data_IF_924873840722
#
_entry.id   IF_924873840722
#
_cell.length_a   1.000
_cell.length_b   1.000
_cell.length_c   1.000
_cell.angle_alpha   90.00
_cell.angle_beta   90.00
_cell.angle_gamma   90.00
#
_symmetry.space_group_name_H-M   'P 1'
#
loop_
_entity.id
_entity.type
_entity.pdbx_description
1 polymer ?
#
# COMPACT_ATOMS: atom_id res chain seq x y z
N UNK A 1 12.00 -1.40 4.73
CA UNK A 1 11.91 -1.49 2.75
C UNK A 1 12.96 -0.47 2.64
N UNK A 2 14.02 -0.45 1.58
CA UNK A 2 14.52 1.13 1.80
C UNK A 2 13.46 1.68 0.96
N UNK A 3 13.80 3.17 0.76
CA UNK A 3 12.81 4.28 0.21
C UNK A 3 12.86 3.92 -1.71
N UNK A 4 13.99 3.71 -2.36
CA UNK A 4 14.53 3.11 -3.09
C UNK A 4 13.56 1.92 -3.76
N UNK A 5 13.94 1.31 -3.04
CA UNK A 5 12.53 0.10 -3.57
C UNK A 5 11.47 -0.06 -3.56
N UNK A 6 10.95 0.25 -2.48
CA UNK A 6 9.67 1.63 -2.99
C UNK A 6 9.05 2.27 -3.81
N UNK A 7 10.00 3.02 -4.28
CA UNK A 7 9.59 3.68 -5.55
C UNK A 7 9.96 2.63 -6.89
N UNK A 8 10.69 1.96 -6.79
CA UNK A 8 10.80 1.14 -7.98
C UNK A 8 9.46 0.20 -7.82
N UNK A 9 8.82 -0.32 -6.53
CA UNK A 9 7.42 -1.48 -6.29
C UNK A 9 6.28 -0.15 -7.19
N UNK A 10 6.33 1.31 -7.08
CA UNK A 10 4.96 2.13 -6.83
C UNK A 10 5.57 2.41 -8.93
N UNK A 11 6.75 2.63 -9.10
CA UNK A 11 6.50 3.05 -10.49
C UNK A 11 6.36 1.99 -11.37
N UNK A 12 7.39 0.90 -10.96
CA UNK A 12 7.34 -0.77 -12.07
C UNK A 12 5.71 -1.25 -11.77
N UNK A 13 4.95 -1.23 -10.61
CA UNK A 13 4.16 -2.13 -10.43
C UNK A 13 2.46 -1.36 -9.94
N UNK A 14 2.80 -0.60 -9.50
CA UNK A 14 1.59 -0.01 -9.19
C UNK A 14 1.16 1.31 -10.04
N UNK A 15 1.95 2.32 -10.72
CA UNK A 15 1.74 2.91 -11.33
C UNK A 15 0.62 2.64 -12.89
N UNK A 16 1.45 1.44 -13.37
CA UNK A 16 0.60 0.90 -14.42
C UNK A 16 -0.46 0.10 -14.10
N UNK A 17 -0.81 -0.30 -12.72
CA UNK A 17 -2.12 -0.48 -12.33
C UNK A 17 -3.13 -0.07 -12.47
N UNK A 18 -2.51 1.18 -11.83
CA UNK A 18 -3.51 2.50 -11.70
C UNK A 18 -4.21 2.70 -12.49
N UNK A 19 -3.26 3.00 -14.02
CA UNK A 19 -3.63 3.32 -15.50
C UNK A 19 -4.36 2.00 -15.77
N UNK A 20 -4.25 1.22 -15.32
CA UNK A 20 -5.20 0.06 -15.85
C UNK A 20 -6.45 0.14 -15.22
N UNK A 21 -6.80 -0.24 -14.23
CA UNK A 21 -7.91 -0.59 -13.26
C UNK A 21 -8.70 1.14 -12.99
N UNK A 22 -8.32 2.35 -13.20
CA UNK A 22 -8.58 3.76 -13.65
C UNK A 22 -8.07 4.21 -14.69
N UNK A 23 -8.54 4.26 -16.00
CA UNK A 23 -8.05 4.68 -17.17
C UNK A 23 -8.48 6.02 -17.43
N UNK A 24 -9.51 6.72 -16.42
CA UNK A 24 -9.86 7.61 -15.79
C UNK A 24 -9.23 8.75 -15.63
N UNK A 25 -8.07 8.42 -14.57
CA UNK A 25 -7.18 9.35 -13.78
C UNK A 25 -8.03 9.65 -12.07
N UNK A 26 -8.88 8.78 -11.83
CA UNK A 26 -9.86 9.14 -10.85
C UNK A 26 -9.19 7.97 -10.08
N UNK A 27 -8.36 7.20 -9.93
CA UNK A 27 -7.72 6.41 -8.60
C UNK A 27 -7.41 7.58 -7.58
N UNK A 28 -7.52 6.80 -6.07
CA UNK A 28 -6.90 7.54 -4.97
C UNK A 28 -6.26 6.07 -4.65
N UNK A 29 -4.53 6.51 -4.32
CA UNK A 29 -4.07 5.39 -3.66
C UNK A 29 -3.61 5.74 -1.94
N UNK A 30 -3.63 4.64 -1.18
CA UNK A 30 -3.66 4.96 0.50
C UNK A 30 -2.20 4.18 1.02
N UNK A 31 -1.89 4.78 1.37
CA UNK A 31 -0.44 4.14 1.93
C UNK A 31 -0.29 4.85 3.50
N UNK A 32 0.40 3.75 4.09
CA UNK A 32 0.31 4.26 5.81
C UNK A 32 1.89 5.17 5.83
N UNK A 33 1.91 5.49 7.12
CA UNK A 33 2.91 6.72 7.48
C UNK A 33 4.24 6.05 7.79
N UNK A 34 4.98 5.12 6.87
CA UNK A 34 6.48 3.90 7.14
C UNK A 34 7.36 4.99 6.70
N UNK A 35 8.69 5.07 7.13
CA UNK A 35 9.66 5.62 6.55
C UNK A 35 9.86 6.23 5.36
N UNK A 36 9.76 4.87 4.66
CA UNK A 36 10.01 4.69 3.64
C UNK A 36 9.16 5.47 2.22
N UNK A 37 7.60 5.56 2.98
CA UNK A 37 6.40 6.27 2.32
C UNK A 37 6.62 8.06 2.01
N UNK A 38 7.29 8.23 3.63
CA UNK A 38 7.48 9.57 3.37
C UNK A 38 8.96 10.32 3.36
N UNK A 39 10.16 9.43 2.27
CA UNK A 39 10.92 9.93 1.83
C UNK A 39 11.43 10.65 1.55
N UNK A 40 12.14 11.92 1.10
CA UNK A 40 11.83 12.91 0.16
C UNK A 40 11.98 12.47 -1.54
N UNK A 41 12.42 11.27 -1.99
CA UNK A 41 12.42 10.52 -3.15
C UNK A 41 10.75 10.11 -3.68
N UNK A 42 10.12 9.59 -2.35
CA UNK A 42 8.76 9.36 -2.71
C UNK A 42 7.61 10.47 -3.06
N UNK A 43 7.92 11.84 -1.79
CA UNK A 43 7.21 13.04 -1.68
C UNK A 43 7.39 13.14 -3.16
N UNK A 44 8.97 13.64 -3.68
CA UNK A 44 9.14 14.19 -5.12
C UNK A 44 8.19 13.67 -6.30
N UNK A 45 8.22 12.03 -6.12
CA UNK A 45 7.60 11.21 -6.92
C UNK A 45 6.28 11.31 -7.36
N UNK A 46 5.42 11.62 -5.83
CA UNK A 46 3.85 11.76 -5.70
C UNK A 46 3.47 13.30 -6.20
N UNK A 47 4.26 14.32 -6.56
CA UNK A 47 4.32 15.78 -6.55
C UNK A 47 4.19 15.35 -8.23
N UNK A 48 5.35 14.80 -8.68
CA UNK A 48 5.11 14.71 -10.74
C UNK A 48 3.63 15.01 -10.98
N UNK A 49 2.88 15.96 -11.81
CA UNK A 49 1.83 16.16 -11.99
C UNK A 49 1.39 14.45 -12.79
N UNK A 50 0.82 13.59 -12.54
CA UNK A 50 -0.26 12.16 -13.09
C UNK A 50 -1.66 12.47 -13.09
N UNK A 51 -2.11 12.36 -14.58
CA UNK A 51 -3.71 12.35 -14.63
C UNK A 51 -4.33 10.90 -14.26
N UNK A 52 -3.15 9.56 -13.38
CA UNK A 52 -3.67 8.44 -12.95
C UNK A 52 -4.26 8.15 -11.54
N UNK A 53 -3.80 9.22 -11.00
CA UNK A 53 -4.07 8.75 -9.59
C UNK A 53 -4.02 9.79 -8.80
N UNK A 54 -4.68 9.76 -7.41
CA UNK A 54 -3.63 10.95 -5.89
C UNK A 54 -3.63 10.16 -5.22
N UNK A 55 -2.48 10.41 -4.38
CA UNK A 55 -2.52 10.12 -3.32
C UNK A 55 -3.06 10.40 -2.40
N UNK A 56 -3.49 9.75 -1.29
CA UNK A 56 -4.73 9.82 -0.28
C UNK A 56 -4.03 10.87 1.02
N UNK A 57 -4.28 12.00 1.22
CA UNK A 57 -3.78 12.60 2.70
C UNK A 57 -4.24 12.00 3.64
N UNK A 58 -3.76 10.90 4.34
CA UNK A 58 -3.77 10.27 5.59
C UNK A 58 -3.38 11.01 7.23
N UNK A 59 -4.39 10.64 8.23
CA UNK A 59 -3.68 11.27 9.40
C UNK A 59 -2.70 10.36 9.87
N UNK A 60 -1.84 10.91 10.65
CA UNK A 60 -0.85 10.16 11.34
C UNK A 60 -1.34 9.41 12.32
N UNK A 61 -0.85 7.76 12.63
CA UNK A 61 -1.33 7.43 13.96
C UNK A 61 -2.34 6.78 13.95
N UNK A 62 -3.47 6.62 12.59
CA UNK A 62 -4.20 5.95 12.41
C UNK A 62 -4.80 4.81 11.74
N UNK A 63 -3.69 3.42 12.42
CA UNK A 63 -3.96 2.12 11.96
C UNK A 63 -5.63 1.41 12.15
N UNK A 64 -6.17 2.24 12.47
CA UNK A 64 -7.78 1.57 12.70
C UNK A 64 -8.57 1.92 11.15
N UNK A 65 -8.38 3.20 10.16
CA UNK A 65 -8.56 3.37 9.16
C UNK A 65 -8.18 2.14 7.83
N UNK A 66 -6.86 2.07 8.34
CA UNK A 66 -6.34 1.20 7.26
C UNK A 66 -6.64 -0.34 6.91
N UNK A 67 -7.70 0.04 5.66
CA UNK A 67 -8.52 -1.62 5.23
C UNK A 67 -6.95 -2.74 5.53
N UNK A 68 -6.38 -2.52 5.21
CA UNK A 68 -5.01 -3.44 4.84
C UNK A 68 -4.76 -4.38 6.04
N UNK A 69 -5.18 -3.28 7.09
CA UNK A 69 -4.54 -4.01 8.62
C UNK A 69 -5.73 -5.08 8.88
N UNK A 70 -6.66 -4.52 8.36
CA UNK A 70 -7.97 -5.57 8.67
C UNK A 70 -8.16 -6.88 8.18
N UNK A 71 -7.48 -6.80 7.01
CA UNK A 71 -7.02 -7.83 5.82
C UNK A 71 -6.02 -8.89 6.49
N UNK A 72 -5.10 -8.53 6.75
CA UNK A 72 -4.34 -9.20 7.15
C UNK A 72 -4.50 -9.55 8.70
N UNK A 73 -4.86 -9.18 9.91
CA UNK A 73 -5.95 -9.88 10.85
C UNK A 73 -6.75 -11.43 10.44
N UNK A 74 -7.32 -10.75 9.22
CA UNK A 74 -7.97 -12.35 8.88
C UNK A 74 -7.19 -13.21 8.32
N UNK A 75 -6.27 -12.85 7.70
CA UNK A 75 -5.05 -13.50 6.78
C UNK A 75 -4.27 -14.07 8.50
N UNK A 76 -4.02 -13.69 9.08
CA UNK A 76 -3.33 -13.86 10.44
C UNK A 76 -4.20 -15.35 10.89
N UNK A 77 -5.13 -14.79 11.02
CA UNK A 77 -6.34 -15.60 11.74
C UNK A 77 -6.57 -17.06 11.08
N UNK A 78 -6.73 -17.13 10.10
CA UNK A 78 -6.78 -18.40 8.94
C UNK A 78 -5.05 -18.86 9.07
N UNK A 79 -4.17 -18.26 9.03
CA UNK A 79 -3.14 -19.51 9.01
C UNK A 79 -2.75 -19.84 10.24
N UNK A 80 -3.08 -19.11 11.57
CA UNK A 80 -2.91 -19.44 12.81
C UNK A 80 -4.29 -20.40 13.07
N UNK A 81 -4.94 -20.92 12.77
CA UNK A 81 -5.90 -21.99 12.53
C UNK A 81 -5.22 -22.74 11.66
N UNK A 82 -4.45 -22.76 10.60
CA UNK A 82 -3.81 -23.82 9.85
C UNK A 82 -2.46 -24.66 9.72
N UNK A 83 -1.92 -23.86 11.40
CA UNK A 83 -0.94 -24.37 11.55
C UNK A 83 -1.07 -25.03 13.21
N UNK A 84 -2.41 -24.22 13.71
CA UNK A 84 -2.78 -26.11 14.92
C UNK A 84 -3.46 -26.79 14.25
N UNK A 85 -4.08 -27.25 12.97
CA UNK A 85 -4.16 -28.36 12.55
C UNK A 85 -3.26 -29.21 12.20
N UNK A 86 -2.30 -28.27 11.47
CA UNK A 86 -1.16 -29.47 11.44
C UNK A 86 -0.60 -29.93 12.29
N UNK A 87 -0.70 -29.55 13.79
CA UNK A 87 0.11 -30.02 14.79
C UNK A 87 -0.81 -31.27 15.44
N UNK A 88 -1.66 -31.12 15.07
CA UNK A 88 -2.65 -32.22 15.59
C UNK A 88 -3.01 -33.59 14.51
N UNK A 89 -2.32 -33.42 13.32
CA UNK A 89 -2.63 -34.24 12.21
C UNK A 89 -1.03 -35.39 12.45
#
# INVERSE_FOLDING_TARGET
MKAANYLNIIADQLHPYMSFVFPTGNGIFQQDSAECHKSRIMLEWFEEPTDEFHLLSWPPNSPNLNPMEHIWDVMERQLGVQTEYLNFA
#
